data_IF_873264372692
#
_entry.id   IF_873264372692
#
_cell.length_a   1.000
_cell.length_b   1.000
_cell.length_c   1.000
_cell.angle_alpha   90.00
_cell.angle_beta   90.00
_cell.angle_gamma   90.00
#
_symmetry.space_group_name_H-M   'P 1'
#
loop_
_entity.id
_entity.type
_entity.pdbx_description
1 polymer ?
#
# COMPACT_ATOMS: atom_id res chain seq x y z
N UNK A 1 -39.71 -55.68 26.72
CA UNK A 1 -38.87 -56.40 26.24
C UNK A 1 -39.60 -57.04 25.13
N UNK A 2 -38.87 -57.41 23.90
CA UNK A 2 -39.49 -58.27 23.14
C UNK A 2 -38.66 -58.53 22.17
N UNK A 3 -37.71 -59.62 22.65
CA UNK A 3 -36.53 -60.38 21.35
C UNK A 3 -37.19 -61.60 21.29
N UNK A 4 -36.81 -62.30 19.81
CA UNK A 4 -37.22 -63.65 19.88
C UNK A 4 -35.96 -63.97 18.83
N UNK A 5 -36.16 -65.07 18.79
CA UNK A 5 -35.39 -65.91 17.96
C UNK A 5 -35.62 -65.76 16.35
N UNK A 6 -36.69 -65.13 16.02
CA UNK A 6 -37.50 -65.18 14.32
C UNK A 6 -37.71 -66.89 14.19
N UNK A 7 -37.26 -68.38 14.81
CA UNK A 7 -37.82 -69.05 14.32
C UNK A 7 -39.01 -69.70 14.94
N UNK A 8 -39.74 -70.17 14.07
CA UNK A 8 -41.52 -70.71 14.24
C UNK A 8 -41.29 -71.99 14.21
N UNK A 9 -41.46 -72.86 15.71
CA UNK A 9 -41.65 -74.10 15.65
C UNK A 9 -42.52 -74.69 15.26
N UNK A 10 -43.00 -75.98 14.33
CA UNK A 10 -43.54 -76.76 14.54
C UNK A 10 -44.59 -77.50 15.48
N UNK A 11 -45.51 -76.69 16.03
CA UNK A 11 -46.69 -76.50 17.21
C UNK A 11 -47.83 -76.95 17.34
N UNK A 12 -48.82 -77.21 17.83
CA UNK A 12 -50.04 -77.20 17.85
C UNK A 12 -50.99 -75.34 17.41
N UNK A 13 -51.56 -75.56 16.86
CA UNK A 13 -52.39 -74.20 16.78
C UNK A 13 -52.09 -73.27 17.99
N UNK A 14 -52.41 -72.75 19.13
CA UNK A 14 -52.75 -71.78 19.78
C UNK A 14 -51.18 -71.85 20.15
N UNK A 15 -49.94 -72.37 20.81
CA UNK A 15 -48.68 -72.53 20.55
C UNK A 15 -47.61 -71.35 19.58
N UNK A 16 -48.47 -71.67 18.16
CA UNK A 16 -47.88 -71.34 16.76
C UNK A 16 -48.25 -70.24 16.56
N UNK A 17 -49.11 -69.50 17.02
CA UNK A 17 -50.18 -68.58 16.97
C UNK A 17 -49.37 -67.48 18.11
N UNK A 18 -49.18 -67.97 19.31
CA UNK A 18 -48.25 -67.44 20.56
C UNK A 18 -46.80 -66.76 19.89
N UNK A 19 -46.08 -68.25 19.47
CA UNK A 19 -45.03 -67.98 18.70
C UNK A 19 -44.81 -66.56 17.59
N UNK A 20 -45.60 -66.85 16.88
CA UNK A 20 -45.94 -66.03 15.62
C UNK A 20 -46.11 -64.50 16.17
N UNK A 21 -47.08 -64.61 16.74
CA UNK A 21 -47.59 -63.03 17.76
C UNK A 21 -46.01 -62.70 18.29
N UNK A 22 -45.33 -63.23 18.86
CA UNK A 22 -43.59 -63.03 19.46
C UNK A 22 -42.32 -62.79 18.74
N UNK A 23 -42.92 -63.32 17.69
CA UNK A 23 -41.89 -63.07 16.60
C UNK A 23 -42.20 -61.37 15.72
N UNK A 24 -43.39 -61.51 15.67
CA UNK A 24 -44.32 -60.27 15.02
C UNK A 24 -43.62 -58.89 15.90
N UNK A 25 -43.83 -59.09 17.52
CA UNK A 25 -43.36 -58.09 18.53
C UNK A 25 -42.30 -58.00 18.60
N UNK A 26 -41.09 -58.62 18.67
CA UNK A 26 -39.95 -58.30 18.49
C UNK A 26 -39.13 -57.84 17.27
N UNK A 27 -39.84 -57.87 15.94
CA UNK A 27 -39.83 -57.23 14.82
C UNK A 27 -40.14 -56.44 14.63
N UNK A 28 -41.56 -55.53 15.06
CA UNK A 28 -41.85 -54.17 15.65
C UNK A 28 -41.41 -53.41 16.54
N UNK A 29 -40.65 -54.30 17.56
CA UNK A 29 -39.65 -53.36 18.56
C UNK A 29 -38.25 -53.22 18.39
N UNK A 30 -37.72 -53.60 17.30
CA UNK A 30 -36.70 -53.89 16.56
C UNK A 30 -35.72 -54.80 17.65
N UNK A 31 -36.05 -55.96 17.98
CA UNK A 31 -35.63 -56.63 19.29
C UNK A 31 -34.90 -55.89 19.88
N UNK A 32 -35.73 -55.21 20.68
CA UNK A 32 -35.22 -54.85 21.74
C UNK A 32 -35.63 -55.26 23.33
N UNK A 33 -34.08 -54.95 23.79
CA UNK A 33 -33.79 -56.06 24.72
C UNK A 33 -32.33 -55.34 25.78
N UNK A 34 -32.04 -55.73 26.97
CA UNK A 34 -30.92 -55.58 27.84
C UNK A 34 -29.78 -56.23 27.10
N UNK A 35 -29.58 -57.36 26.72
CA UNK A 35 -29.22 -58.20 26.01
C UNK A 35 -28.59 -57.96 24.73
N UNK A 36 -27.93 -58.64 23.45
CA UNK A 36 -27.92 -58.94 22.07
C UNK A 36 -29.17 -59.90 21.94
N UNK A 37 -29.62 -59.70 21.20
CA UNK A 37 -30.57 -61.36 20.33
C UNK A 37 -29.76 -62.14 19.88
N UNK A 38 -30.24 -63.12 20.04
CA UNK A 38 -29.65 -64.88 19.93
C UNK A 38 -30.67 -65.56 19.08
N UNK A 39 -30.48 -65.86 18.02
CA UNK A 39 -29.15 -65.90 16.90
C UNK A 39 -29.15 -64.34 16.14
N UNK A 40 -28.19 -64.46 16.05
CA UNK A 40 -27.74 -62.91 15.03
C UNK A 40 -27.85 -63.25 13.87
N UNK A 41 -28.43 -61.98 13.18
CA UNK A 41 -28.25 -62.34 11.53
C UNK A 41 -27.80 -61.03 11.24
N UNK A 42 -26.70 -61.07 9.55
CA UNK A 42 -26.00 -60.05 9.14
C UNK A 42 -27.27 -58.92 8.98
N UNK A 43 -27.21 -57.75 9.16
CA UNK A 43 -27.79 -56.57 8.62
C UNK A 43 -29.52 -56.12 9.89
N UNK A 44 -29.06 -57.09 10.76
CA UNK A 44 -30.15 -57.32 12.52
C UNK A 44 -30.13 -56.01 12.98
N UNK A 45 -31.33 -55.57 13.24
CA UNK A 45 -31.21 -54.38 14.20
C UNK A 45 -31.34 -54.89 15.29
N UNK A 46 -31.40 -54.08 16.34
CA UNK A 46 -31.23 -54.70 17.44
C UNK A 46 -31.50 -52.72 18.67
N UNK A 47 -32.50 -52.63 19.66
CA UNK A 47 -32.62 -51.87 20.48
C UNK A 47 -31.94 -51.82 21.80
N UNK A 48 -30.55 -51.49 22.18
CA UNK A 48 -30.09 -51.95 23.46
C UNK A 48 -30.71 -50.82 24.52
N UNK A 49 -31.67 -51.83 25.24
CA UNK A 49 -32.29 -51.29 26.01
C UNK A 49 -31.51 -50.57 27.47
N UNK A 50 -30.12 -51.03 27.69
CA UNK A 50 -29.75 -50.58 28.62
C UNK A 50 -29.19 -49.51 28.36
N UNK A 51 -28.42 -49.35 27.87
CA UNK A 51 -27.58 -48.16 26.57
C UNK A 51 -28.22 -47.32 25.64
N UNK A 52 -29.44 -47.07 25.67
CA UNK A 52 -30.25 -46.35 25.05
C UNK A 52 -29.95 -46.33 23.51
N UNK A 53 -29.25 -47.46 23.18
CA UNK A 53 -28.58 -47.48 21.45
C UNK A 53 -29.43 -48.26 20.77
N UNK A 54 -29.26 -47.69 19.44
CA UNK A 54 -29.92 -48.51 18.25
C UNK A 54 -28.74 -48.97 17.79
N UNK A 55 -29.10 -50.51 17.44
CA UNK A 55 -26.99 -50.93 16.70
C UNK A 55 -28.17 -51.66 15.13
N UNK A 56 -26.80 -51.69 14.96
CA UNK A 56 -27.23 -52.56 13.82
C UNK A 56 -25.87 -53.59 13.48
N UNK A 57 -25.99 -55.26 12.96
CA UNK A 57 -25.61 -56.40 13.04
C UNK A 57 -24.71 -56.00 11.44
N UNK A 58 -23.66 -55.92 11.69
CA UNK A 58 -22.49 -55.32 10.28
C UNK A 58 -22.73 -57.07 9.63
N UNK A 59 -22.31 -56.82 8.49
CA UNK A 59 -22.46 -57.62 7.34
C UNK A 59 -21.65 -59.24 7.67
N UNK A 60 -20.41 -59.40 8.37
CA UNK A 60 -19.34 -60.24 9.09
C UNK A 60 -20.58 -61.40 9.78
N UNK A 61 -21.71 -60.58 10.25
CA UNK A 61 -22.26 -60.65 11.27
C UNK A 61 -21.68 -61.31 12.87
N UNK A 62 -20.40 -60.77 13.09
CA UNK A 62 -19.48 -60.54 14.42
C UNK A 62 -19.77 -59.52 15.33
N UNK A 63 -19.84 -58.00 14.69
CA UNK A 63 -19.95 -57.11 15.61
C UNK A 63 -21.21 -56.05 15.50
N UNK A 64 -21.56 -55.51 16.76
CA UNK A 64 -22.72 -54.61 16.55
C UNK A 64 -22.18 -53.26 16.38
N UNK A 65 -22.47 -52.28 15.40
CA UNK A 65 -22.49 -51.03 14.82
C UNK A 65 -23.21 -50.35 15.86
N UNK A 66 -23.26 -49.09 16.55
CA UNK A 66 -23.99 -47.99 17.30
C UNK A 66 -24.20 -47.17 16.07
N UNK A 67 -25.78 -47.11 15.88
CA UNK A 67 -26.29 -46.29 14.18
C UNK A 67 -26.56 -44.55 15.09
N UNK A 68 -27.49 -44.65 16.61
CA UNK A 68 -27.71 -43.81 17.60
C UNK A 68 -27.86 -44.15 18.69
N UNK A 69 -27.58 -42.90 19.92
CA UNK A 69 -27.74 -42.79 20.82
C UNK A 69 -28.70 -41.92 21.47
N UNK A 70 -29.65 -42.44 22.07
CA UNK A 70 -31.02 -41.91 22.73
C UNK A 70 -31.01 -41.20 23.65
N UNK A 71 -31.23 -40.15 23.80
CA UNK A 71 -32.05 -39.44 25.51
C UNK A 71 -33.55 -39.59 25.57
N UNK A 72 -33.93 -40.79 26.39
CA UNK A 72 -35.08 -41.12 26.12
C UNK A 72 -36.25 -40.11 27.73
N UNK A 73 -35.44 -39.45 27.94
CA UNK A 73 -36.13 -38.55 29.35
C UNK A 73 -36.21 -37.16 28.42
N UNK A 74 -35.34 -36.67 27.72
CA UNK A 74 -35.38 -35.65 27.00
C UNK A 74 -36.06 -35.80 25.34
N UNK A 75 -36.34 -37.07 25.15
CA UNK A 75 -37.00 -37.93 23.06
C UNK A 75 -35.81 -36.96 22.65
N UNK A 76 -34.76 -37.12 22.47
CA UNK A 76 -33.97 -37.05 21.57
C UNK A 76 -32.40 -37.79 21.69
N UNK A 77 -31.87 -37.46 20.06
CA UNK A 77 -30.95 -38.33 19.63
C UNK A 77 -29.92 -37.83 20.30
N UNK A 78 -28.97 -38.13 21.36
CA UNK A 78 -27.37 -37.21 21.58
C UNK A 78 -26.48 -37.71 20.82
N UNK A 79 -26.34 -38.87 19.75
CA UNK A 79 -24.83 -39.35 19.16
C UNK A 79 -25.63 -39.51 18.01
N UNK A 80 -24.85 -39.72 16.96
CA UNK A 80 -25.14 -40.04 15.67
C UNK A 80 -23.58 -40.66 15.28
N UNK A 81 -23.39 -42.19 15.27
CA UNK A 81 -22.48 -42.87 15.17
C UNK A 81 -21.50 -42.81 16.49
N UNK A 82 -20.24 -42.50 16.30
CA UNK A 82 -19.26 -41.91 17.17
C UNK A 82 -19.34 -40.21 17.55
N UNK A 83 -19.96 -39.89 17.38
CA UNK A 83 -20.26 -37.81 16.92
C UNK A 83 -21.34 -37.60 17.77
N UNK A 84 -20.94 -36.72 19.40
CA UNK A 84 -21.56 -36.56 19.95
C UNK A 84 -22.86 -35.24 19.59
N UNK A 85 -23.99 -35.17 19.20
CA UNK A 85 -24.38 -33.87 18.60
C UNK A 85 -24.45 -32.82 19.69
N UNK A 86 -24.32 -32.91 20.90
CA UNK A 86 -24.12 -31.80 21.84
C UNK A 86 -22.59 -30.79 21.35
N UNK A 87 -21.47 -32.06 21.15
CA UNK A 87 -20.36 -31.27 20.24
C UNK A 87 -20.26 -30.30 19.27
N UNK A 88 -21.40 -30.71 18.24
CA UNK A 88 -21.36 -30.26 17.47
C UNK A 88 -22.75 -28.90 16.91
N UNK A 89 -23.37 -28.40 18.30
CA UNK A 89 -24.09 -27.65 18.48
C UNK A 89 -23.95 -26.39 19.24
N UNK A 90 -22.98 -26.80 20.00
CA UNK A 90 -22.83 -25.70 21.37
C UNK A 90 -21.66 -24.60 21.68
N UNK A 91 -20.49 -24.74 20.33
CA UNK A 91 -19.87 -23.79 20.67
C UNK A 91 -19.98 -22.78 19.53
N UNK A 92 -20.29 -22.00 19.16
CA UNK A 92 -20.57 -21.44 17.37
C UNK A 92 -19.37 -20.19 18.11
N UNK A 93 -18.20 -20.06 17.00
CA UNK A 93 -17.43 -18.96 17.12
C UNK A 93 -17.67 -17.78 17.93
N UNK A 94 -16.98 -17.36 18.82
CA UNK A 94 -17.15 -15.69 19.12
C UNK A 94 -16.62 -14.88 18.17
N UNK A 95 -16.95 -13.74 18.12
CA UNK A 95 -16.36 -12.46 17.85
C UNK A 95 -14.61 -12.35 17.68
N UNK A 96 -14.06 -12.27 19.17
CA UNK A 96 -13.29 -11.97 19.50
C UNK A 96 -12.59 -13.34 18.83
N UNK A 97 -12.88 -14.66 19.07
CA UNK A 97 -12.00 -15.78 18.62
C UNK A 97 -11.93 -15.43 17.37
N UNK A 98 -12.58 -15.27 16.30
CA UNK A 98 -12.38 -15.51 14.72
C UNK A 98 -11.37 -14.31 14.52
N UNK A 99 -11.97 -13.14 15.19
CA UNK A 99 -10.74 -11.64 14.88
C UNK A 99 -9.68 -11.89 15.44
N UNK A 100 -9.32 -13.50 16.64
CA UNK A 100 -7.83 -13.33 17.02
C UNK A 100 -6.80 -14.42 16.18
N UNK A 101 -7.64 -14.85 15.10
CA UNK A 101 -7.02 -16.30 14.36
C UNK A 101 -6.03 -17.20 14.68
N UNK A 102 -6.72 -17.71 16.47
CA UNK A 102 -5.81 -18.23 17.25
C UNK A 102 -6.49 -19.69 17.49
N UNK A 103 -7.80 -19.62 17.39
CA UNK A 103 -8.49 -20.88 18.09
C UNK A 103 -8.54 -22.13 16.65
N UNK A 104 -8.05 -23.09 17.82
CA UNK A 104 -7.50 -24.27 16.85
C UNK A 104 -8.67 -25.07 16.93
N UNK A 105 -9.64 -24.94 18.37
CA UNK A 105 -10.55 -25.91 18.15
C UNK A 105 -11.80 -26.05 17.04
N UNK A 106 -12.06 -27.43 16.84
CA UNK A 106 -13.43 -27.20 15.69
C UNK A 106 -14.95 -26.28 16.37
N UNK A 107 -15.29 -25.09 15.93
CA UNK A 107 -16.69 -24.27 16.15
C UNK A 107 -17.21 -24.43 14.94
N UNK A 108 -18.41 -24.25 15.37
CA UNK A 108 -19.81 -23.88 14.00
C UNK A 108 -19.96 -22.34 14.11
N UNK A 109 -19.63 -22.41 12.25
CA UNK A 109 -19.56 -20.54 12.02
C UNK A 109 -20.79 -20.95 11.20
N UNK A 110 -21.49 -19.61 12.06
CA UNK A 110 -23.13 -18.94 10.56
C UNK A 110 -22.12 -18.27 9.91
N UNK A 111 -23.03 -18.02 8.80
CA UNK A 111 -22.98 -17.02 7.63
C UNK A 111 -22.68 -15.89 7.82
N UNK A 112 -23.20 -15.20 9.47
CA UNK A 112 -23.16 -13.98 9.41
C UNK A 112 -21.94 -13.90 10.50
N UNK A 113 -21.25 -14.64 11.32
CA UNK A 113 -20.40 -14.78 11.87
C UNK A 113 -18.81 -14.52 10.73
N UNK A 114 -19.30 -15.65 9.82
CA UNK A 114 -18.19 -15.62 8.96
C UNK A 114 -17.95 -13.69 7.68
N UNK A 115 -19.48 -13.61 7.71
CA UNK A 115 -19.06 -12.58 7.29
C UNK A 115 -18.89 -10.85 7.88
N UNK A 116 -19.29 -11.12 9.19
CA UNK A 116 -18.52 -10.20 10.42
C UNK A 116 -17.45 -10.23 10.70
N UNK A 117 -16.66 -11.52 10.49
CA UNK A 117 -15.02 -11.78 10.75
C UNK A 117 -14.16 -11.26 8.82
N UNK A 118 -14.55 -11.72 7.91
CA UNK A 118 -14.11 -10.92 6.96
C UNK A 118 -14.20 -9.04 6.90
N UNK A 119 -15.22 -8.54 7.23
CA UNK A 119 -15.71 -7.26 7.25
C UNK A 119 -14.71 -6.68 8.22
N UNK A 120 -14.39 -7.25 9.34
CA UNK A 120 -13.40 -6.93 10.38
C UNK A 120 -12.10 -6.86 9.81
N UNK A 121 -11.30 -8.20 9.03
CA UNK A 121 -10.41 -8.10 9.08
C UNK A 121 -9.82 -8.00 7.68
N UNK A 122 -11.15 -7.59 6.61
CA UNK A 122 -10.52 -6.76 5.21
C UNK A 122 -10.80 -5.15 5.71
N UNK A 123 -11.39 -4.47 6.67
CA UNK A 123 -12.08 -3.09 7.12
C UNK A 123 -11.04 -2.94 8.01
N UNK A 124 -10.27 -3.24 8.85
CA UNK A 124 -9.34 -2.67 9.22
C UNK A 124 -7.73 -2.79 8.90
N UNK A 125 -7.23 -3.85 8.66
CA UNK A 125 -6.13 -4.19 7.97
C UNK A 125 -5.73 -2.90 7.01
N UNK A 126 -4.87 -1.68 7.58
CA UNK A 126 -4.35 -1.13 6.18
C UNK A 126 -5.35 0.10 6.15
N UNK A 127 -6.26 -0.05 6.97
CA UNK A 127 -7.33 1.59 6.85
C UNK A 127 -6.51 2.66 7.88
N UNK A 128 -6.84 3.51 6.31
CA UNK A 128 -6.02 4.89 6.38
C UNK A 128 -7.61 6.22 6.01
N UNK A 129 -8.13 6.20 6.52
CA UNK A 129 -9.25 7.13 6.07
C UNK A 129 -9.20 8.56 6.14
N UNK A 130 -9.84 9.49 5.36
CA UNK A 130 -9.89 10.62 5.69
C UNK A 130 -11.28 11.11 6.17
N UNK A 131 -12.06 12.02 7.17
CA UNK A 131 -13.24 12.84 6.52
C UNK A 131 -13.87 13.39 5.26
N UNK A 132 -12.35 14.06 5.43
CA UNK A 132 -12.12 15.34 3.88
C UNK A 132 -11.20 14.37 2.96
N UNK A 133 -11.71 12.95 1.90
CA UNK A 133 -10.56 12.73 0.85
C UNK A 133 -9.77 13.48 -0.24
N UNK A 134 -10.79 14.84 -0.23
CA UNK A 134 -9.50 15.81 -1.68
C UNK A 134 -8.47 16.19 -1.18
N UNK A 135 -8.12 16.35 0.36
CA UNK A 135 -7.32 17.46 0.82
C UNK A 135 -6.29 16.53 1.22
N UNK A 136 -4.76 16.83 1.50
CA UNK A 136 -3.65 16.14 2.06
C UNK A 136 -4.35 15.95 3.09
N UNK A 137 -3.95 15.06 4.57
CA UNK A 137 -4.33 14.87 6.38
C UNK A 137 -3.19 15.73 6.89
N UNK A 138 -3.02 16.76 6.48
CA UNK A 138 -1.67 17.14 7.18
C UNK A 138 -2.44 19.06 6.96
N UNK A 139 -2.09 19.87 7.75
CA UNK A 139 -2.00 21.19 7.80
C UNK A 139 -0.92 22.20 8.53
N UNK A 140 -0.05 23.21 7.78
CA UNK A 140 0.82 23.67 8.57
C UNK A 140 -0.12 24.78 9.01
N UNK A 141 0.90 24.99 10.34
CA UNK A 141 0.04 25.98 11.48
C UNK A 141 1.23 26.62 12.12
N UNK A 142 2.79 27.10 11.37
CA UNK A 142 3.78 27.44 11.38
C UNK A 142 4.55 26.90 10.93
N UNK A 143 6.10 27.73 11.24
CA UNK A 143 6.99 27.21 10.23
C UNK A 143 7.90 25.72 10.46
N UNK A 144 7.23 25.82 12.00
CA UNK A 144 8.30 23.82 12.07
C UNK A 144 6.96 23.73 12.47
N UNK A 145 5.36 23.90 12.49
CA UNK A 145 4.38 23.15 12.99
C UNK A 145 3.20 22.58 12.03
N UNK A 146 2.46 21.52 12.30
CA UNK A 146 1.62 21.04 11.97
C UNK A 146 0.63 20.32 12.47
N UNK A 147 -0.94 20.17 12.02
CA UNK A 147 -1.79 19.34 12.36
C UNK A 147 -2.57 18.83 11.55
N UNK A 148 -3.50 17.47 11.97
CA UNK A 148 -4.07 17.26 11.18
C UNK A 148 -5.37 17.72 10.66
N UNK A 149 -5.49 18.08 9.22
CA UNK A 149 -6.68 18.54 8.45
C UNK A 149 -7.83 18.22 8.89
N UNK A 150 -8.22 17.00 8.93
CA UNK A 150 -9.99 16.08 9.35
C UNK A 150 -9.47 15.24 9.89
N UNK A 151 -10.55 14.40 10.51
CA UNK A 151 -10.85 13.48 11.17
C UNK A 151 -10.38 12.57 10.42
N UNK A 152 -8.78 11.45 11.32
CA UNK A 152 -8.08 10.19 10.48
C UNK A 152 -8.68 9.44 11.26
N UNK A 153 -8.96 8.28 10.65
CA UNK A 153 -9.47 6.80 10.91
C UNK A 153 -8.23 6.00 10.38
N UNK A 154 -7.28 5.53 11.50
CA UNK A 154 -5.91 4.82 10.91
C UNK A 154 -5.80 3.46 11.90
N UNK A 155 -5.80 2.67 11.08
CA UNK A 155 -5.69 1.02 12.06
C UNK A 155 -3.93 1.02 12.15
N UNK A 156 -3.63 0.82 13.17
CA UNK A 156 -2.15 0.93 14.24
C UNK A 156 -1.98 -0.26 14.58
N UNK A 157 -1.39 -1.35 14.48
CA UNK A 157 -1.02 -2.66 15.19
C UNK A 157 -2.49 -3.43 15.42
N UNK A 158 -3.32 -3.29 14.63
CA UNK A 158 -4.52 -4.50 14.75
C UNK A 158 -6.17 -3.34 15.58
N UNK A 159 -5.41 -2.32 15.79
CA UNK A 159 -6.68 -1.11 16.24
C UNK A 159 -6.86 0.10 15.92
N UNK A 160 -8.31 0.32 15.33
CA UNK A 160 -8.33 1.67 14.45
C UNK A 160 -8.15 3.14 15.72
N UNK A 161 -7.48 3.47 15.32
CA UNK A 161 -6.87 5.36 15.93
C UNK A 161 -8.18 5.98 15.37
N UNK A 162 -8.89 6.86 16.04
CA UNK A 162 -9.91 7.78 15.62
C UNK A 162 -8.66 9.38 16.07
N UNK A 163 -8.30 10.02 15.25
CA UNK A 163 -7.47 11.03 15.70
C UNK A 163 -8.26 12.46 15.39
N UNK A 164 -8.49 13.07 16.06
CA UNK A 164 -9.22 14.39 15.91
C UNK A 164 -8.99 15.09 14.85
N UNK A 165 -9.75 16.22 14.02
CA UNK A 165 -9.09 17.04 13.23
C UNK A 165 -8.14 18.63 13.93
N UNK A 166 -7.24 18.78 13.76
CA UNK A 166 -6.56 20.24 14.34
C UNK A 166 -5.70 19.28 15.65
N UNK A 167 -5.29 17.98 15.60
CA UNK A 167 -4.56 17.21 16.33
C UNK A 167 -2.65 17.69 16.06
N UNK A 168 -1.93 17.88 17.08
CA UNK A 168 -0.72 18.15 16.75
C UNK A 168 0.40 17.23 16.58
N UNK A 169 1.17 17.37 15.45
CA UNK A 169 2.17 16.50 14.81
C UNK A 169 3.49 16.78 15.77
N UNK A 170 3.59 16.09 16.76
CA UNK A 170 4.79 16.15 17.56
C UNK A 170 6.05 16.19 16.91
N UNK A 171 6.71 17.00 16.77
CA UNK A 171 8.24 17.48 15.72
C UNK A 171 9.79 17.26 16.49
N UNK A 172 10.62 16.25 15.81
CA UNK A 172 11.68 16.45 16.44
C UNK A 172 12.69 18.11 16.10
N UNK A 173 13.54 18.25 16.23
CA UNK A 173 14.49 19.31 16.16
C UNK A 173 14.38 19.77 14.77
N UNK A 174 13.79 20.58 13.90
CA UNK A 174 13.82 20.21 12.36
C UNK A 174 14.96 20.56 11.46
N UNK A 175 15.79 20.24 10.71
CA UNK A 175 16.63 20.53 9.54
C UNK A 175 16.53 20.69 8.85
N UNK A 176 16.70 21.55 8.03
CA UNK A 176 16.88 22.23 6.60
C UNK A 176 17.35 21.65 5.57
N UNK A 177 16.66 21.44 4.75
CA UNK A 177 16.54 20.58 3.45
C UNK A 177 16.07 19.01 3.68
N UNK A 178 15.53 18.86 4.56
CA UNK A 178 15.53 17.26 5.69
C UNK A 178 14.13 16.97 5.33
N UNK A 179 13.36 15.63 4.55
CA UNK A 179 12.59 15.16 4.34
C UNK A 179 12.15 14.31 5.72
N UNK A 180 11.22 14.83 6.58
CA UNK A 180 10.17 13.95 7.40
C UNK A 180 9.00 13.06 7.37
N UNK A 181 9.20 12.19 7.77
CA UNK A 181 7.75 10.92 7.74
C UNK A 181 6.86 11.14 9.15
N UNK A 182 5.59 11.12 8.41
CA UNK A 182 4.73 11.44 10.11
C UNK A 182 4.45 9.99 10.23
N UNK A 183 4.38 9.69 11.73
CA UNK A 183 3.99 8.09 12.15
C UNK A 183 2.66 8.16 12.62
N UNK A 184 1.93 7.43 12.70
CA UNK A 184 0.82 7.18 13.86
C UNK A 184 1.06 5.97 14.60
N UNK A 185 1.33 6.36 16.21
CA UNK A 185 1.78 5.33 16.96
C UNK A 185 -0.14 4.49 17.66
N UNK A 186 0.98 3.57 18.51
CA UNK A 186 -0.39 2.48 19.06
C UNK A 186 -1.21 2.96 20.22
N UNK A 187 -0.58 4.28 21.03
CA UNK A 187 -1.73 5.15 21.44
C UNK A 187 -2.56 6.34 21.19
N UNK A 188 -2.25 6.44 19.36
CA UNK A 188 -3.10 7.50 18.40
C UNK A 188 -2.71 8.53 18.43
N UNK A 189 -1.31 8.83 19.15
CA UNK A 189 -0.95 9.80 19.26
C UNK A 189 0.20 10.00 17.10
N UNK A 190 0.79 11.37 17.16
CA UNK A 190 1.52 11.29 15.71
C UNK A 190 2.82 12.38 16.06
N UNK A 191 3.92 11.29 15.40
CA UNK A 191 5.41 11.93 15.71
C UNK A 191 6.02 11.82 14.01
N UNK A 192 6.60 13.00 13.72
CA UNK A 192 7.49 13.36 12.92
C UNK A 192 8.88 12.73 13.05
N UNK A 193 9.60 12.03 12.34
CA UNK A 193 10.49 11.51 12.29
C UNK A 193 11.71 11.73 11.00
N UNK A 194 13.08 12.55 10.83
CA UNK A 194 13.77 11.38 9.67
C UNK A 194 14.25 10.59 9.25
N UNK A 195 13.81 9.04 9.80
CA UNK A 195 13.77 8.28 9.50
C UNK A 195 12.70 7.93 8.72
N UNK A 196 12.90 7.18 7.44
CA UNK A 196 11.26 6.94 6.56
C UNK A 196 11.39 5.41 6.75
N UNK A 197 12.14 4.22 7.54
CA UNK A 197 12.18 3.27 7.29
C UNK A 197 12.14 2.47 9.10
N UNK A 198 12.60 3.04 9.64
CA UNK A 198 12.18 2.35 10.88
C UNK A 198 11.61 3.49 11.63
N UNK A 199 10.54 2.53 12.72
CA UNK A 199 9.42 3.86 13.30
C UNK A 199 10.00 3.76 14.51
N UNK A 200 9.90 5.34 15.29
CA UNK A 200 10.43 5.56 16.30
C UNK A 200 9.73 4.90 17.62
N UNK A 201 8.44 4.46 17.22
CA UNK A 201 8.68 3.43 18.24
C UNK A 201 8.02 2.22 18.34
N UNK A 202 7.91 0.83 18.34
CA UNK A 202 7.42 -0.33 18.34
C UNK A 202 5.93 -0.42 17.06
N UNK A 203 5.48 -0.83 16.35
CA UNK A 203 4.17 -0.80 16.07
C UNK A 203 3.65 0.75 15.80
N UNK A 204 4.48 1.44 15.27
CA UNK A 204 4.29 3.09 14.61
C UNK A 204 3.96 2.89 13.53
N UNK A 205 3.07 3.11 12.88
CA UNK A 205 2.65 3.04 11.20
C UNK A 205 2.88 4.47 10.36
N UNK A 206 3.61 4.14 9.67
CA UNK A 206 4.10 5.54 8.34
C UNK A 206 2.53 5.73 8.08
N UNK A 207 2.50 6.95 8.16
CA UNK A 207 1.02 7.46 7.24
C UNK A 207 1.21 8.47 6.66
N UNK A 208 2.60 9.16 6.26
CA UNK A 208 2.39 10.53 5.97
C UNK A 208 4.08 11.18 5.55
N UNK A 209 4.35 12.35 5.06
CA UNK A 209 5.18 13.11 5.39
C UNK A 209 5.43 14.52 4.76
N UNK A 210 6.46 15.26 4.79
CA UNK A 210 6.36 16.57 4.42
C UNK A 210 8.25 16.76 4.69
N UNK A 211 8.57 18.25 3.81
CA UNK A 211 10.03 18.34 3.76
C UNK A 211 9.84 19.63 4.23
N UNK A 212 10.97 20.08 5.20
CA UNK A 212 11.83 21.33 5.67
C UNK A 212 12.79 22.13 4.80
N UNK A 213 12.21 22.87 4.19
CA UNK A 213 12.68 23.87 3.31
C UNK A 213 13.64 24.77 3.68
N UNK A 214 14.56 24.54 3.15
CA UNK A 214 16.24 25.29 3.60
C UNK A 214 15.60 26.78 3.91
N UNK A 215 14.55 27.68 2.93
CA UNK A 215 13.78 28.72 2.82
C UNK A 215 12.60 28.75 2.63
N UNK A 216 11.25 30.05 2.43
CA UNK A 216 10.22 29.98 2.69
C UNK A 216 9.87 30.12 0.97
N UNK A 217 8.33 29.88 0.59
CA UNK A 217 7.79 29.70 -0.87
C UNK A 217 7.79 30.94 -1.23
N UNK A 218 7.34 31.10 -2.56
CA UNK A 218 7.46 32.43 -3.14
C UNK A 218 5.67 32.67 -2.79
N UNK A 219 5.98 34.26 -2.07
CA UNK A 219 4.05 34.96 -2.09
C UNK A 219 3.62 35.96 -3.24
N UNK A 220 4.62 36.06 -4.10
CA UNK A 220 4.39 37.08 -5.25
C UNK A 220 5.32 36.64 -6.66
N UNK A 221 6.10 37.15 -7.10
CA UNK A 221 6.61 37.30 -8.67
C UNK A 221 8.25 37.65 -8.40
N UNK A 222 8.30 37.55 -7.17
CA UNK A 222 9.98 38.14 -6.56
C UNK A 222 10.70 36.86 -5.87
N UNK A 223 10.34 35.29 -6.38
CA UNK A 223 11.19 34.23 -5.55
C UNK A 223 10.08 34.30 -4.04
N UNK A 224 11.26 33.75 -3.45
CA UNK A 224 10.99 33.38 -2.07
C UNK A 224 11.72 34.13 -1.26
N UNK A 225 11.75 33.06 0.25
CA UNK A 225 12.60 33.96 1.39
C UNK A 225 13.78 32.93 1.83
N UNK A 226 14.45 33.49 3.13
CA UNK A 226 15.62 32.63 3.53
C UNK A 226 14.94 32.07 5.05
N UNK A 227 13.20 32.33 5.37
CA UNK A 227 13.23 31.95 6.64
C UNK A 227 12.91 30.31 6.46
N UNK A 228 13.61 29.40 7.28
CA UNK A 228 13.25 28.04 6.65
C UNK A 228 12.09 27.22 7.35
N UNK A 229 11.07 26.65 7.14
CA UNK A 229 10.14 26.18 7.54
C UNK A 229 9.79 25.35 6.22
N UNK A 230 8.36 24.31 7.06
CA UNK A 230 7.61 23.29 6.19
C UNK A 230 7.18 23.51 5.15
N UNK A 231 7.45 23.01 3.71
CA UNK A 231 6.77 23.29 2.65
C UNK A 231 5.33 22.94 2.58
N UNK A 232 4.53 23.46 2.65
CA UNK A 232 3.19 23.09 2.92
C UNK A 232 2.64 22.22 1.66
N UNK A 233 3.35 22.67 0.23
CA UNK A 233 2.83 22.03 -0.60
C UNK A 233 3.68 20.59 -0.90
N UNK A 234 4.46 20.29 -0.20
CA UNK A 234 5.67 18.92 0.20
C UNK A 234 4.68 17.62 0.94
N UNK A 235 3.45 18.14 1.64
CA UNK A 235 2.91 17.02 2.86
C UNK A 235 2.15 16.04 1.86
N UNK A 236 2.33 14.73 2.19
CA UNK A 236 1.53 13.63 1.53
C UNK A 236 1.32 12.66 2.76
N UNK A 237 0.29 12.10 2.56
CA UNK A 237 -0.27 11.02 3.14
C UNK A 237 -0.21 9.59 1.81
N UNK A 238 -0.84 8.67 2.70
CA UNK A 238 -1.33 7.59 1.60
C UNK A 238 -2.17 7.37 0.88
N UNK A 239 -3.10 8.02 0.84
CA UNK A 239 -4.24 8.33 -0.19
C UNK A 239 -4.53 9.53 -1.00
N UNK A 240 -3.08 10.79 -0.61
CA UNK A 240 -2.81 11.97 -1.43
C UNK A 240 -1.66 11.86 -1.34
N UNK A 241 -0.52 11.55 -2.29
CA UNK A 241 0.80 11.24 -2.52
C UNK A 241 1.20 11.51 -4.28
N UNK A 242 2.41 11.51 -4.21
CA UNK A 242 2.79 11.24 -6.00
C UNK A 242 2.82 9.71 -6.21
N UNK A 243 2.58 9.88 -7.31
CA UNK A 243 2.47 8.42 -8.07
C UNK A 243 3.90 7.45 -8.18
N UNK A 244 4.84 7.99 -8.04
CA UNK A 244 6.36 7.37 -7.83
C UNK A 244 6.38 6.58 -6.54
N UNK A 245 7.29 5.66 -6.48
CA UNK A 245 7.55 5.08 -4.79
C UNK A 245 7.91 5.66 -3.64
N UNK A 246 8.83 6.88 -4.15
CA UNK A 246 9.24 7.38 -3.07
C UNK A 246 8.79 9.19 -3.18
N UNK A 247 8.09 9.86 -2.09
CA UNK A 247 7.50 10.83 -2.13
C UNK A 247 8.29 11.60 -1.64
N UNK A 248 9.58 11.57 -1.50
CA UNK A 248 10.16 12.55 -0.31
C UNK A 248 11.40 14.01 -1.57
N UNK A 249 11.49 14.50 -0.98
CA UNK A 249 11.99 16.06 -2.00
C UNK A 249 10.91 16.13 -2.93
N UNK A 250 9.44 16.38 -2.76
CA UNK A 250 8.46 16.51 -3.64
C UNK A 250 7.81 17.26 -3.35
N UNK A 251 6.94 18.41 -4.22
CA UNK A 251 6.05 19.26 -3.99
C UNK A 251 5.00 19.06 -4.83
N UNK A 252 3.49 19.55 -4.52
CA UNK A 252 2.61 19.27 -5.48
C UNK A 252 1.92 21.09 -5.93
N UNK A 253 2.44 20.74 -7.09
CA UNK A 253 2.26 22.06 -7.65
C UNK A 253 0.76 22.37 -8.43
N UNK A 254 -0.29 23.21 -8.28
CA UNK A 254 -1.48 23.25 -8.38
C UNK A 254 -2.18 22.12 -8.57
N UNK A 255 -2.28 21.42 -7.15
CA UNK A 255 -3.01 20.37 -7.35
C UNK A 255 -3.10 19.38 -8.63
N UNK A 256 -2.21 19.65 -9.37
CA UNK A 256 -2.38 18.26 -10.78
C UNK A 256 -0.87 17.54 -10.66
N UNK A 257 0.01 17.77 -10.47
CA UNK A 257 1.35 17.36 -10.31
C UNK A 257 2.24 17.54 -9.03
N UNK A 258 3.04 16.69 -8.80
CA UNK A 258 4.11 16.78 -8.24
C UNK A 258 5.90 16.86 -8.88
N UNK A 259 6.70 17.93 -8.10
CA UNK A 259 7.56 17.62 -9.11
C UNK A 259 8.82 17.86 -7.75
N UNK A 260 9.56 17.72 -8.18
CA UNK A 260 11.23 17.13 -7.14
C UNK A 260 11.79 18.88 -6.67
N UNK A 261 11.78 19.24 -5.47
CA UNK A 261 11.99 20.07 -4.80
C UNK A 261 13.75 20.70 -5.50
N UNK A 262 14.49 19.91 -5.58
CA UNK A 262 15.49 20.27 -6.34
C UNK A 262 16.12 19.89 -7.07
N UNK A 263 16.85 20.21 -7.95
CA UNK A 263 17.60 19.67 -9.13
C UNK A 263 18.40 18.03 -8.64
N UNK A 264 17.83 17.13 -9.90
CA UNK A 264 18.91 15.93 -9.60
C UNK A 264 20.10 15.80 -9.94
N UNK A 265 20.96 15.19 -8.96
CA UNK A 265 21.99 15.05 -8.21
C UNK A 265 23.08 13.68 -9.02
N UNK A 266 24.22 14.27 -8.92
CA UNK A 266 25.00 13.03 -9.16
C UNK A 266 25.02 11.75 -8.58
N UNK A 267 24.15 11.43 -7.22
CA UNK A 267 23.89 10.04 -7.15
C UNK A 267 22.35 9.98 -6.58
N UNK A 268 22.01 9.86 -7.40
CA UNK A 268 20.09 9.28 -7.41
C UNK A 268 19.83 8.17 -6.40
N UNK A 269 20.79 7.17 -6.41
CA UNK A 269 20.71 5.58 -5.46
C UNK A 269 20.44 6.40 -4.39
N UNK A 270 21.46 7.01 -3.80
CA UNK A 270 22.09 7.06 -2.70
C UNK A 270 20.72 8.48 -1.80
N UNK A 271 20.59 9.15 -2.65
CA UNK A 271 20.07 10.56 -2.14
C UNK A 271 18.34 10.66 -2.62
N UNK A 272 18.34 10.33 -3.69
CA UNK A 272 16.44 10.48 -4.49
C UNK A 272 17.18 11.19 -5.31
N UNK A 273 16.20 11.40 -6.37
CA UNK A 273 16.49 12.58 -7.44
C UNK A 273 16.31 14.14 -6.81
N UNK A 274 16.10 14.15 -5.50
CA UNK A 274 15.81 15.31 -5.07
C UNK A 274 16.19 15.57 -3.35
N UNK A 275 16.98 16.08 -3.63
CA UNK A 275 18.33 16.03 -2.23
C UNK A 275 18.70 17.81 -2.20
N UNK A 276 18.34 18.03 -1.08
CA UNK A 276 19.59 19.49 -0.48
C UNK A 276 20.97 19.19 -0.83
N UNK A 277 22.00 20.18 -0.53
CA UNK A 277 22.79 20.24 -0.38
C UNK A 277 23.89 19.29 -1.12
N UNK A 278 23.62 18.98 -2.33
CA UNK A 278 24.33 17.51 -2.88
C UNK A 278 24.87 18.00 -4.99
N UNK A 279 25.65 17.69 -5.06
CA UNK A 279 26.47 17.91 -6.27
C UNK A 279 25.50 17.95 -7.80
N UNK A 280 24.82 18.96 -7.79
CA UNK A 280 24.03 19.21 -9.26
C UNK A 280 24.32 18.09 -10.14
N UNK A 281 23.73 17.26 -10.97
CA UNK A 281 24.04 16.23 -12.43
C UNK A 281 23.87 17.42 -13.60
N UNK A 282 24.47 17.46 -13.87
CA UNK A 282 24.78 18.20 -15.40
C UNK A 282 25.91 17.48 -16.91
N UNK A 283 25.72 18.42 -17.31
CA UNK A 283 27.07 17.71 -18.55
C UNK A 283 28.39 17.23 -18.41
N UNK A 284 28.89 17.93 -17.11
CA UNK A 284 29.82 18.21 -16.61
C UNK A 284 30.22 17.06 -15.55
N UNK A 285 28.93 16.64 -14.75
CA UNK A 285 28.93 16.25 -13.88
C UNK A 285 27.78 15.19 -14.11
N UNK A 286 28.11 14.30 -14.96
CA UNK A 286 27.09 13.56 -15.21
C UNK A 286 26.43 13.06 -14.24
N UNK A 287 25.16 12.02 -13.79
CA UNK A 287 24.51 11.13 -12.65
C UNK A 287 25.40 9.67 -12.89
N UNK A 288 25.32 9.11 -11.80
CA UNK A 288 25.51 7.71 -11.68
C UNK A 288 24.34 7.03 -12.36
N UNK A 289 24.94 5.88 -13.30
CA UNK A 289 23.57 4.79 -14.26
C UNK A 289 22.82 4.15 -12.95
N UNK A 290 21.69 4.55 -13.01
CA UNK A 290 20.83 3.81 -12.14
C UNK A 290 20.98 2.28 -12.46
N UNK A 291 20.50 1.59 -10.74
CA UNK A 291 20.80 0.20 -11.19
C UNK A 291 19.89 -0.80 -11.94
N UNK A 292 18.79 0.29 -11.92
CA UNK A 292 17.67 -0.38 -13.13
C UNK A 292 17.89 -0.53 -14.48
N UNK A 293 19.32 0.15 -14.57
CA UNK A 293 19.32 0.45 -16.33
C UNK A 293 20.97 -0.34 -16.16
N UNK A 294 21.84 -0.83 -15.10
CA UNK A 294 22.48 -1.75 -15.23
C UNK A 294 23.89 -1.19 -14.73
N UNK A 295 23.29 0.07 -13.87
CA UNK A 295 24.43 0.69 -12.90
C UNK A 295 24.83 -0.06 -11.79
N UNK A 296 26.07 -0.26 -11.46
CA UNK A 296 27.14 -0.97 -10.70
C UNK A 296 26.95 -0.21 -9.23
N UNK A 297 26.25 0.79 -8.94
CA UNK A 297 26.56 1.80 -7.64
C UNK A 297 27.79 2.91 -7.94
N UNK A 298 28.80 2.83 -9.01
CA UNK A 298 29.92 3.53 -8.87
C UNK A 298 29.50 4.53 -10.54
N UNK A 299 29.78 3.68 -12.00
CA UNK A 299 29.45 4.09 -13.15
C UNK A 299 28.43 5.44 -13.13
N UNK A 300 29.26 5.98 -14.10
CA UNK A 300 28.29 7.09 -14.26
C UNK A 300 27.96 7.14 -15.51
N UNK A 301 26.79 7.95 -16.40
CA UNK A 301 26.78 8.39 -17.82
C UNK A 301 28.05 8.60 -18.48
N UNK A 302 28.35 9.04 -19.68
CA UNK A 302 29.13 9.55 -20.37
C UNK A 302 28.90 11.06 -20.92
N UNK A 303 27.37 11.02 -20.33
CA UNK A 303 26.96 12.53 -20.78
C UNK A 303 25.34 12.51 -20.30
N UNK A 304 24.97 13.96 -20.03
CA UNK A 304 23.90 14.01 -19.55
C UNK A 304 22.67 14.55 -20.69
N UNK A 305 22.09 13.58 -21.79
CA UNK A 305 21.39 14.33 -22.79
C UNK A 305 20.11 13.77 -22.52
N UNK A 306 19.30 13.94 -23.29
CA UNK A 306 18.00 13.98 -22.85
C UNK A 306 17.55 12.61 -22.61
N UNK A 307 18.23 11.66 -23.56
CA UNK A 307 17.47 10.26 -23.45
C UNK A 307 18.11 9.79 -21.56
N UNK A 308 19.91 9.99 -21.11
CA UNK A 308 19.90 9.37 -20.25
C UNK A 308 19.17 10.36 -18.83
N UNK A 309 19.02 11.46 -19.80
CA UNK A 309 17.54 11.90 -18.18
C UNK A 309 16.06 11.40 -18.15
N UNK A 310 16.19 10.70 -19.31
CA UNK A 310 14.39 10.40 -19.32
C UNK A 310 14.73 8.89 -18.40
N UNK A 311 15.82 8.23 -18.86
CA UNK A 311 16.41 6.82 -18.02
C UNK A 311 16.43 7.14 -16.51
N UNK A 312 17.21 8.33 -16.13
CA UNK A 312 17.10 8.50 -14.87
C UNK A 312 15.85 8.93 -14.25
N UNK A 313 15.04 9.68 -15.10
CA UNK A 313 13.60 9.98 -14.27
C UNK A 313 12.99 8.27 -14.09
N UNK A 314 12.48 8.06 -15.54
CA UNK A 314 11.85 6.81 -15.15
C UNK A 314 12.37 5.52 -14.26
N UNK A 315 13.93 5.51 -13.56
CA UNK A 315 14.34 4.47 -12.56
C UNK A 315 13.54 4.86 -11.76
N UNK A 316 13.05 5.92 -11.28
CA UNK A 316 12.29 6.15 -9.78
C UNK A 316 11.10 6.27 -10.39
N UNK A 317 10.71 6.05 -11.17
CA UNK A 317 9.02 6.07 -11.62
C UNK A 317 8.56 7.30 -11.92
N UNK A 318 9.26 8.42 -12.57
CA UNK A 318 8.94 9.35 -12.91
C UNK A 318 9.25 10.21 -13.94
N UNK A 319 8.86 10.84 -14.51
CA UNK A 319 9.13 11.71 -15.62
C UNK A 319 9.54 13.39 -15.99
N UNK A 320 10.41 13.92 -17.17
CA UNK A 320 10.52 14.91 -17.33
C UNK A 320 9.64 15.67 -17.59
N UNK A 321 9.03 17.26 -17.32
CA UNK A 321 8.24 18.09 -17.03
C UNK A 321 8.11 18.38 -18.57
N UNK A 322 6.98 18.45 -18.73
CA UNK A 322 6.40 19.43 -19.73
C UNK A 322 6.23 20.63 -20.02
N UNK A 323 6.75 21.64 -21.02
CA UNK A 323 6.50 23.24 -20.77
C UNK A 323 5.54 23.52 -20.17
N UNK A 324 4.07 23.28 -19.94
CA UNK A 324 3.68 23.84 -19.40
C UNK A 324 3.33 23.73 -18.11
N UNK A 325 3.82 22.27 -17.37
CA UNK A 325 4.16 21.90 -16.18
C UNK A 325 5.08 22.81 -15.67
N UNK A 326 6.50 22.71 -16.53
CA UNK A 326 7.45 23.64 -15.83
C UNK A 326 7.15 25.27 -15.77
N UNK A 327 6.06 26.14 -16.48
CA UNK A 327 5.57 27.10 -16.44
C UNK A 327 4.80 27.05 -15.38
N UNK A 328 3.78 26.25 -14.75
CA UNK A 328 3.33 26.32 -13.30
C UNK A 328 4.03 26.60 -12.12
N UNK A 329 5.07 25.09 -12.45
CA UNK A 329 6.38 24.70 -11.39
C UNK A 329 7.01 25.94 -11.54
N UNK A 330 7.29 26.80 -12.39
CA UNK A 330 8.14 27.93 -11.53
C UNK A 330 7.54 29.19 -11.10
N UNK A 331 6.35 29.11 -11.32
CA UNK A 331 5.22 30.70 -10.87
C UNK A 331 5.82 31.38 -9.56
N UNK A 332 6.19 31.87 -9.64
CA UNK A 332 6.36 33.17 -8.28
C UNK A 332 7.74 33.27 -8.23
N UNK A 333 8.84 32.35 -9.29
CA UNK A 333 10.68 33.09 -9.12
C UNK A 333 10.65 33.93 -9.57
N UNK A 334 11.68 34.96 -9.42
CA UNK A 334 12.61 36.28 -10.38
C UNK A 334 12.70 35.77 -11.48
N UNK A 335 11.56 36.68 -12.54
CA UNK A 335 11.69 36.70 -13.60
C UNK A 335 12.78 37.63 -14.53
N UNK A 336 13.19 37.48 -15.56
CA UNK A 336 14.52 38.11 -16.28
C UNK A 336 15.32 38.25 -15.60
N UNK A 337 15.93 37.34 -14.93
CA UNK A 337 16.52 37.17 -14.09
C UNK A 337 17.51 35.96 -13.82
N UNK A 338 18.59 35.34 -14.49
CA UNK A 338 19.81 34.30 -13.77
C UNK A 338 20.60 34.83 -12.50
N UNK A 339 21.32 33.93 -11.95
CA UNK A 339 22.22 33.86 -10.59
C UNK A 339 23.74 34.29 -11.22
N UNK A 340 23.87 33.92 -12.31
CA UNK A 340 25.13 34.71 -13.04
C UNK A 340 26.33 33.83 -12.68
N UNK A 341 26.46 32.85 -12.13
CA UNK A 341 27.16 31.65 -12.36
C UNK A 341 26.80 30.11 -11.79
N UNK A 342 27.81 29.42 -12.20
CA UNK A 342 27.49 28.16 -11.70
C UNK A 342 27.43 27.59 -10.33
N UNK A 343 26.85 27.25 -9.62
CA UNK A 343 26.03 26.89 -8.35
C UNK A 343 26.67 25.52 -8.04
N UNK A 344 27.05 24.45 -9.10
CA UNK A 344 27.41 23.12 -8.48
C UNK A 344 26.74 22.33 -7.52
N UNK A 345 25.70 22.88 -6.86
CA UNK A 345 25.15 21.98 -5.81
C UNK A 345 23.67 22.73 -5.53
N UNK A 346 23.01 21.86 -5.38
CA UNK A 346 21.57 22.13 -4.59
C UNK A 346 21.59 22.88 -3.46
N UNK A 347 21.50 23.97 -3.42
CA UNK A 347 21.04 24.60 -2.34
C UNK A 347 19.70 26.13 -2.64
N UNK A 348 19.32 26.77 -1.31
CA UNK A 348 18.56 27.26 -1.10
C UNK A 348 19.13 29.08 -2.30
N UNK A 349 18.24 29.20 -3.31
CA UNK A 349 18.61 30.46 -4.38
C UNK A 349 17.04 30.94 -3.70
N UNK A 350 17.12 32.07 -2.79
CA UNK A 350 15.73 32.50 -2.44
C UNK A 350 15.21 33.50 -3.65
N UNK A 351 15.47 34.04 -4.46
CA UNK A 351 15.22 34.43 -5.51
C UNK A 351 14.56 33.50 -6.99
N UNK A 352 14.87 32.43 -6.76
CA UNK A 352 14.53 31.66 -7.71
C UNK A 352 14.17 30.16 -7.12
N UNK A 353 12.97 30.70 -6.19
CA UNK A 353 12.72 29.68 -5.12
C UNK A 353 10.93 30.24 -5.38
N UNK A 354 10.27 29.18 -6.26
CA UNK A 354 9.00 28.73 -7.01
C UNK A 354 7.69 29.16 -5.59
N UNK A 355 6.61 29.75 -5.71
CA UNK A 355 5.15 29.40 -5.19
C UNK A 355 5.46 28.38 -4.01
N UNK A 356 5.19 27.29 -4.61
CA UNK A 356 5.40 25.67 -4.61
C UNK A 356 6.73 25.32 -3.30
N UNK A 357 7.70 26.35 -3.35
CA UNK A 357 8.69 25.76 -2.83
C UNK A 357 9.91 25.04 -3.52
N UNK A 358 9.70 24.82 -5.15
CA UNK A 358 11.00 24.09 -5.97
C UNK A 358 11.72 25.16 -5.97
N UNK A 359 13.52 24.58 -5.32
CA UNK A 359 14.18 25.55 -5.58
C UNK A 359 14.74 25.37 -6.32
N UNK A 360 15.99 26.76 -6.86
CA UNK A 360 16.55 26.67 -8.52
C UNK A 360 15.90 26.80 -9.57
N UNK A 361 14.63 26.98 -9.07
CA UNK A 361 13.26 26.87 -10.70
C UNK A 361 14.00 27.08 -11.85
N UNK A 362 14.61 28.67 -11.75
CA UNK A 362 14.94 29.05 -13.72
C UNK A 362 16.48 29.27 -13.10
N UNK A 363 16.75 29.96 -14.46
CA UNK A 363 18.38 30.49 -14.14
C UNK A 363 19.24 30.41 -13.28
N UNK A 364 19.09 29.09 -13.29
CA UNK A 364 20.31 28.11 -12.66
C UNK A 364 20.96 27.08 -13.66
N UNK A 365 20.37 26.09 -13.44
CA UNK A 365 20.34 25.04 -15.04
C UNK A 365 19.09 25.25 -15.67
N UNK A 366 19.61 25.27 -17.12
CA UNK A 366 18.52 24.89 -18.03
C UNK A 366 18.36 23.20 -17.87
N UNK A 367 16.77 23.42 -17.97
CA UNK A 367 16.00 21.47 -17.46
C UNK A 367 15.49 21.30 -18.54
N UNK A 368 15.91 19.50 -18.94
CA UNK A 368 15.23 19.20 -19.60
C UNK A 368 13.83 18.56 -19.80
N UNK A 369 12.93 19.35 -21.02
CA UNK A 369 11.89 18.76 -20.68
C UNK A 369 11.17 17.59 -21.54
N UNK A 370 10.06 17.19 -21.48
CA UNK A 370 9.45 16.14 -22.10
C UNK A 370 9.00 16.23 -23.79
N UNK A 371 8.88 17.43 -23.91
CA UNK A 371 7.85 18.00 -24.70
C UNK A 371 9.33 18.02 -26.03
N UNK A 372 8.78 18.00 -27.70
CA UNK A 372 9.75 17.82 -28.51
C UNK A 372 9.53 18.47 -30.22
N UNK A 373 10.11 19.47 -30.50
CA UNK A 373 10.05 20.42 -31.35
C UNK A 373 10.37 20.21 -32.86
N UNK A 374 10.04 20.31 -34.16
CA UNK A 374 10.41 20.73 -35.81
C UNK A 374 11.06 19.42 -35.45
N UNK A 375 11.72 19.15 -36.94
CA UNK A 375 12.84 18.37 -37.20
C UNK A 375 14.18 19.11 -37.07
N UNK A 376 15.25 18.36 -36.45
CA UNK A 376 16.62 18.81 -36.74
C UNK A 376 16.69 19.51 -38.18
N UNK A 377 17.91 20.12 -38.14
CA UNK A 377 18.17 21.14 -39.61
C UNK A 377 19.06 20.09 -40.71
N UNK A 378 18.38 19.73 -41.56
CA UNK A 378 18.61 18.87 -42.34
C UNK A 378 18.78 17.56 -41.84
N UNK A 379 18.38 16.31 -43.28
CA UNK A 379 17.93 14.59 -42.67
C UNK A 379 19.12 14.17 -42.37
N UNK A 380 19.37 13.65 -41.24
CA UNK A 380 21.06 13.28 -40.89
C UNK A 380 20.46 12.31 -39.25
N UNK A 381 21.40 11.41 -39.28
CA UNK A 381 21.44 10.84 -38.13
C UNK A 381 22.05 11.11 -37.19
N UNK A 382 21.41 11.63 -35.98
CA UNK A 382 21.92 12.05 -34.49
C UNK A 382 22.25 10.89 -34.12
N UNK A 383 23.43 10.55 -33.52
CA UNK A 383 24.14 9.94 -32.47
C UNK A 383 23.49 9.80 -31.13
N UNK A 384 23.31 9.07 -30.64
CA UNK A 384 23.21 8.81 -29.46
C UNK A 384 25.22 8.24 -28.47
N UNK A 385 24.98 9.07 -27.33
CA UNK A 385 26.23 8.89 -27.27
C UNK A 385 26.30 7.60 -26.51
N UNK A 386 25.76 6.98 -25.82
CA UNK A 386 25.69 5.80 -25.06
C UNK A 386 25.62 4.13 -25.70
N UNK A 387 25.74 4.93 -27.53
CA UNK A 387 25.66 3.80 -28.36
C UNK A 387 24.27 2.82 -28.66
N UNK A 388 23.66 3.23 -28.24
CA UNK A 388 22.26 2.27 -28.01
C UNK A 388 21.78 3.14 -29.21
N UNK A 389 21.39 2.97 -30.33
CA UNK A 389 20.88 3.31 -31.32
C UNK A 389 21.44 4.85 -32.12
N UNK A 390 20.39 5.35 -33.08
CA UNK A 390 20.27 6.93 -33.55
C UNK A 390 19.09 7.00 -34.11
N UNK A 391 18.95 8.55 -34.09
CA UNK A 391 17.75 8.58 -34.85
C UNK A 391 17.44 9.53 -35.91
N UNK A 392 16.97 9.43 -36.50
CA UNK A 392 17.28 10.14 -37.94
C UNK A 392 16.31 11.22 -38.42
N UNK A 393 16.32 12.25 -38.33
CA UNK A 393 15.70 13.55 -38.70
C UNK A 393 14.73 13.58 -37.37
N UNK A 394 14.94 13.43 -36.28
CA UNK A 394 13.93 13.13 -35.05
C UNK A 394 13.86 14.83 -34.52
N UNK A 395 12.75 15.08 -34.09
CA UNK A 395 12.62 16.43 -33.31
C UNK A 395 13.51 17.31 -32.27
N UNK A 396 13.84 18.11 -32.15
CA UNK A 396 14.54 18.68 -31.12
C UNK A 396 13.76 18.28 -29.70
N UNK A 397 14.55 18.40 -29.06
CA UNK A 397 14.41 18.50 -27.36
C UNK A 397 14.24 19.76 -26.69
N UNK A 398 13.28 20.01 -25.85
CA UNK A 398 13.00 21.28 -25.51
C UNK A 398 14.12 21.70 -24.15
N UNK A 399 14.79 22.51 -24.05
CA UNK A 399 14.96 23.09 -22.85
C UNK A 399 14.38 24.70 -22.10
N UNK A 400 14.47 23.89 -20.80
CA UNK A 400 13.44 25.39 -19.88
C UNK A 400 14.50 26.05 -18.88
N UNK A 401 13.93 27.06 -18.58
CA UNK A 401 13.88 27.84 -17.48
C UNK A 401 14.75 28.93 -17.93
N UNK A 402 15.85 28.64 -18.72
CA UNK A 402 17.87 29.41 -18.21
C UNK A 402 18.55 28.89 -17.37
N UNK A 403 19.96 29.06 -18.18
CA UNK A 403 21.22 28.65 -16.76
C UNK A 403 21.31 29.84 -16.02
N UNK A 404 22.32 29.96 -15.58
CA UNK A 404 22.95 31.18 -14.68
C UNK A 404 23.68 32.16 -15.86
N UNK A 405 23.89 31.98 -17.09
CA UNK A 405 24.23 32.94 -17.74
C UNK A 405 22.88 33.47 -19.11
N UNK A 406 21.92 33.30 -18.06
CA UNK A 406 20.54 33.18 -19.19
C UNK A 406 20.55 34.88 -19.22
N UNK A 407 20.91 35.55 -17.75
CA UNK A 407 20.15 36.78 -17.98
C UNK A 407 18.59 37.13 -17.73
N UNK A 408 18.91 38.64 -18.09
CA UNK A 408 17.14 38.93 -18.63
C UNK A 408 16.29 37.81 -19.28
N UNK A 409 16.86 36.89 -20.14
CA UNK A 409 16.02 35.48 -21.03
C UNK A 409 15.58 34.36 -20.11
N UNK A 410 16.32 34.28 -19.12
CA UNK A 410 15.63 33.42 -17.91
C UNK A 410 14.37 33.63 -17.25
N UNK A 411 13.78 32.70 -16.99
CA UNK A 411 12.41 32.67 -16.42
C UNK A 411 11.25 31.05 -16.50
N UNK A 412 10.26 31.48 -16.09
CA UNK A 412 9.40 30.67 -15.54
C UNK A 412 8.53 30.15 -17.52
N UNK A 413 8.84 31.09 -18.33
CA UNK A 413 8.79 31.03 -19.51
C UNK A 413 9.43 31.21 -20.67
N UNK A 414 10.68 30.81 -20.13
CA UNK A 414 12.15 30.68 -20.97
C UNK A 414 12.19 29.04 -21.47
N UNK A 415 12.11 29.27 -22.54
CA UNK A 415 12.71 28.12 -23.50
C UNK A 415 12.91 27.76 -24.51
N UNK A 416 14.18 26.65 -24.86
CA UNK A 416 14.86 26.60 -26.20
C UNK A 416 14.29 25.45 -27.01
N UNK A 417 14.15 25.61 -27.93
CA UNK A 417 13.33 24.11 -29.23
C UNK A 417 14.57 24.04 -29.88
N UNK A 418 16.04 24.33 -30.14
CA UNK A 418 16.69 23.98 -31.24
C UNK A 418 17.78 23.30 -30.51
N UNK A 419 18.09 22.36 -30.02
CA UNK A 419 19.03 21.46 -29.76
C UNK A 419 18.71 20.00 -29.62
N UNK A 420 19.43 19.32 -30.18
CA UNK A 420 19.32 17.74 -30.70
C UNK A 420 18.75 17.30 -28.98
N UNK A 421 18.38 16.16 -29.04
CA UNK A 421 18.63 14.98 -27.55
C UNK A 421 19.44 14.84 -27.17
N UNK A 422 20.56 14.20 -28.23
CA UNK A 422 21.87 14.04 -27.92
C UNK A 422 22.78 15.14 -27.24
N UNK A 423 22.50 16.30 -27.47
CA UNK A 423 23.11 17.73 -26.81
C UNK A 423 23.34 17.50 -25.15
N UNK A 424 24.76 17.27 -24.74
CA UNK A 424 25.04 17.45 -23.20
C UNK A 424 26.07 18.88 -23.03
N UNK A 425 25.86 19.41 -21.92
CA UNK A 425 26.13 20.59 -21.34
C UNK A 425 26.26 21.00 -19.78
N UNK A 426 27.37 21.72 -19.50
CA UNK A 426 27.58 21.89 -18.12
C UNK A 426 26.46 22.69 -17.68
N UNK A 427 26.17 23.72 -18.47
CA UNK A 427 24.41 24.65 -17.96
C UNK A 427 22.81 23.58 -18.29
N UNK A 428 23.13 22.18 -18.63
CA UNK A 428 22.07 21.59 -18.31
C UNK A 428 21.88 20.19 -17.65
N UNK A 429 20.73 20.61 -17.11
CA UNK A 429 20.42 19.56 -15.78
C UNK A 429 19.15 18.77 -16.23
N UNK A 430 18.36 18.04 -14.91
CA UNK A 430 17.16 17.63 -14.93
C UNK A 430 16.58 17.96 -13.98
N UNK A 431 15.30 17.92 -14.00
CA UNK A 431 14.21 18.14 -12.54
C UNK A 431 12.80 17.01 -13.19
N UNK A 432 12.82 16.14 -12.19
CA UNK A 432 11.99 15.25 -12.44
C UNK A 432 10.58 15.70 -11.80
N UNK A 433 9.35 14.89 -12.55
CA UNK A 433 8.14 14.87 -12.30
C UNK A 433 7.50 13.69 -12.11
N UNK A 434 6.05 13.97 -11.81
CA UNK A 434 4.91 12.93 -11.58
C UNK A 434 3.80 12.98 -11.00
N UNK A 435 2.87 12.26 -11.58
CA UNK A 435 1.42 12.50 -11.45
C UNK A 435 1.08 12.56 -10.19
N UNK A 436 0.03 12.80 -9.78
CA UNK A 436 -1.21 12.82 -8.44
C UNK A 436 -1.44 11.78 -8.15
N UNK A 437 -1.48 10.69 -7.41
CA UNK A 437 -2.64 10.14 -6.80
C UNK A 437 -3.80 10.62 -5.84
N UNK A 438 -4.74 10.60 -6.04
CA UNK A 438 -5.83 10.97 -4.98
C UNK A 438 -6.79 9.68 -4.70
N UNK A 439 -6.42 8.23 -4.14
CA UNK A 439 -6.85 7.33 -3.93
C UNK A 439 -8.04 7.47 -2.88
N UNK A 440 -9.03 6.66 -2.58
CA UNK A 440 -10.17 6.53 -2.08
C UNK A 440 -9.98 5.80 -0.98
#
# INVERSE_FOLDING_TARGET
MSQHDLTIDNQGFPAFRADLNNALRALGSTQSGTSAPSPTFANQLWYDTTNNQLKIRNEDNDAWITLLTLDQAADVTTQVGSVTLANLATVAASQVEMESGTESALRTMSPLRVAQAIAALSSSRGLFRKTDPTIVAWTKTGNGTATTSSILYIEVNGSIKTIASGTSISMPTLTVGTDYAIWAKTNGTLEATSNHTSPPTANARKVGGFHYAAGGNATGTSGGNTIAQINEYSFWDLKFRPSCNDPRGMTLVAGGFWVDIYLANTDCDTNGTSKYNVTMADGSSPPKVPTLFGGNGSSTYGSLTWFESCELASAYGKRLLTQREFMAMAYGTTEASSIGSDQGSTILNAAYTSKWGVMQSTGVLWVWGDDRAGPFAGASWNANTEGRGSEYNAPNAVRLGGSWVGGSNAGSRCSLWNDAASSSDVSLGVRCACDHLLLD
#
